data_IF_652637621657
#
_entry.id   IF_652637621657
#
_cell.length_a   1.000
_cell.length_b   1.000
_cell.length_c   1.000
_cell.angle_alpha   90.00
_cell.angle_beta   90.00
_cell.angle_gamma   90.00
#
_symmetry.space_group_name_H-M   'P 1'
#
loop_
_entity.id
_entity.type
_entity.pdbx_description
1 polymer ?
#
# COMPACT_ATOMS: atom_id res chain seq x y z
N UNK A 1 -6.75 -26.73 7.72
CA UNK A 1 -5.16 -26.31 6.77
C UNK A 1 -5.23 -26.38 5.54
N UNK A 2 -5.23 -25.17 5.12
CA UNK A 2 -5.34 -24.84 3.43
C UNK A 2 -4.73 -23.73 3.24
N UNK A 3 -3.51 -24.23 2.13
CA UNK A 3 -2.62 -23.83 1.90
C UNK A 3 -3.04 -23.67 0.14
N UNK A 4 -2.62 -22.70 0.05
CA UNK A 4 -3.31 -22.39 -1.41
C UNK A 4 -2.15 -22.67 -2.62
N UNK A 5 -2.52 -23.23 -3.41
CA UNK A 5 -2.40 -24.02 -4.28
C UNK A 5 -1.59 -23.09 -5.37
N UNK A 6 -0.17 -23.69 -6.10
CA UNK A 6 0.93 -22.93 -6.79
C UNK A 6 0.73 -22.30 -7.88
N UNK A 7 -1.05 -22.51 -8.34
CA UNK A 7 -1.33 -21.78 -9.78
C UNK A 7 -1.80 -20.39 -9.65
N UNK A 8 -2.56 -20.19 -7.92
CA UNK A 8 -3.46 -18.80 -7.73
C UNK A 8 -1.95 -17.94 -6.93
N UNK A 9 -0.80 -17.75 -7.18
CA UNK A 9 0.00 -17.25 -6.74
C UNK A 9 0.76 -16.78 -8.22
N UNK A 10 -0.15 -16.47 -8.85
CA UNK A 10 0.44 -15.10 -9.82
C UNK A 10 0.00 -14.14 -9.85
N UNK A 11 0.20 -13.16 -9.21
CA UNK A 11 -0.67 -11.70 -8.59
C UNK A 11 -0.77 -11.09 -10.48
N UNK A 12 -1.23 -11.78 -11.34
CA UNK A 12 -1.65 -11.15 -12.03
C UNK A 12 -2.82 -9.82 -11.68
N UNK A 13 -2.50 -8.73 -11.79
CA UNK A 13 -3.35 -7.79 -11.43
C UNK A 13 -4.80 -7.29 -11.19
N UNK A 14 -5.31 -8.92 -12.15
CA UNK A 14 -6.65 -8.76 -11.63
C UNK A 14 -7.20 -9.29 -10.81
N UNK A 15 -5.94 -10.05 -9.91
CA UNK A 15 -6.48 -10.70 -9.03
C UNK A 15 -6.54 -10.00 -7.43
N UNK A 16 -5.35 -8.91 -7.58
CA UNK A 16 -5.12 -8.04 -6.88
C UNK A 16 -6.33 -7.06 -6.82
N UNK A 17 -7.14 -6.40 -7.97
CA UNK A 17 -8.02 -5.99 -8.02
C UNK A 17 -9.51 -6.40 -7.39
N UNK A 18 -9.37 -7.64 -7.87
CA UNK A 18 -10.79 -8.53 -7.38
C UNK A 18 -10.73 -8.93 -5.42
N UNK A 19 -9.13 -8.80 -5.22
CA UNK A 19 -8.92 -8.87 -3.68
C UNK A 19 -9.90 -7.56 -2.97
N UNK A 20 -10.11 -6.27 -3.39
CA UNK A 20 -10.71 -5.40 -2.84
C UNK A 20 -11.29 -4.66 -3.56
N UNK A 21 -12.02 -5.42 -4.43
CA UNK A 21 -12.85 -5.42 -5.18
C UNK A 21 -14.28 -6.69 -5.41
N UNK A 22 -15.64 -6.27 -4.74
CA UNK A 22 -16.47 -7.90 -4.69
C UNK A 22 -16.88 -7.34 -5.91
N UNK A 23 -16.79 -7.32 -7.08
CA UNK A 23 -16.91 -7.37 -8.46
C UNK A 23 -15.56 -7.44 -9.46
N UNK A 24 -16.61 -8.14 -10.29
CA UNK A 24 -15.48 -9.02 -11.63
C UNK A 24 -14.95 -7.40 -12.36
N UNK A 25 -13.62 -7.41 -11.91
CA UNK A 25 -12.79 -6.23 -12.92
C UNK A 25 -12.67 -6.43 -14.22
N UNK A 26 -12.90 -5.63 -15.03
CA UNK A 26 -12.45 -5.74 -16.53
C UNK A 26 -10.79 -5.52 -16.87
N UNK A 27 -10.75 -6.20 -17.62
CA UNK A 27 -9.01 -6.68 -18.13
C UNK A 27 -8.64 -4.83 -18.83
N UNK A 28 -9.95 -4.04 -18.96
CA UNK A 28 -9.45 -2.72 -19.32
C UNK A 28 -9.34 -1.44 -18.38
N UNK A 29 -10.17 -2.27 -17.13
CA UNK A 29 -10.40 -1.15 -15.65
C UNK A 29 -9.05 -1.67 -15.38
N UNK A 30 -8.26 -3.00 -15.19
CA UNK A 30 -6.83 -3.22 -14.99
C UNK A 30 -5.89 -2.26 -15.33
N UNK A 31 -6.04 -2.63 -16.57
CA UNK A 31 -4.94 -1.93 -17.79
C UNK A 31 -4.99 -0.23 -17.26
N UNK A 32 -5.94 0.32 -17.11
CA UNK A 32 -6.20 1.94 -16.68
C UNK A 32 -5.73 1.90 -15.67
N UNK A 33 -6.05 1.07 -14.15
CA UNK A 33 -5.21 0.96 -13.22
C UNK A 33 -3.90 0.81 -12.94
N UNK A 34 -3.39 -0.14 -13.25
CA UNK A 34 -2.48 -0.19 -13.23
C UNK A 34 -1.24 1.18 -13.92
N UNK A 35 -1.66 1.38 -14.78
CA UNK A 35 -1.14 2.60 -15.84
C UNK A 35 -0.87 3.91 -14.58
N UNK A 36 -1.41 3.69 -13.14
CA UNK A 36 -1.42 4.75 -12.66
C UNK A 36 0.01 4.05 -10.97
N UNK A 37 0.03 3.10 -11.80
CA UNK A 37 1.03 2.31 -10.40
C UNK A 37 2.53 2.48 -11.01
N UNK A 38 3.58 3.06 -10.20
CA UNK A 38 4.95 3.00 -9.74
C UNK A 38 5.06 1.28 -9.90
N UNK A 39 5.54 0.32 -10.79
CA UNK A 39 6.45 -0.91 -10.65
C UNK A 39 7.53 -1.45 -10.73
N UNK A 40 7.56 -1.57 -9.67
CA UNK A 40 9.48 -2.58 -9.25
C UNK A 40 9.09 -3.70 -8.83
N UNK A 41 10.01 -4.76 -10.13
CA UNK A 41 10.20 -5.85 -9.83
C UNK A 41 11.95 -6.50 -9.41
N UNK A 42 11.74 -7.52 -9.09
CA UNK A 42 12.82 -8.76 -9.09
C UNK A 42 12.55 -9.42 -9.65
N UNK A 43 13.64 -9.65 -11.10
CA UNK A 43 14.02 -11.28 -11.64
C UNK A 43 15.23 -11.73 -11.15
N UNK A 44 14.89 -13.20 -11.41
CA UNK A 44 16.37 -13.89 -11.26
C UNK A 44 16.12 -14.93 -12.77
N UNK A 45 17.19 -15.08 -13.93
CA UNK A 45 16.79 -15.87 -14.77
C UNK A 45 16.08 -15.30 -15.75
N UNK A 46 14.86 -14.50 -15.73
CA UNK A 46 13.64 -13.76 -16.03
C UNK A 46 12.78 -14.41 -15.28
N UNK A 47 12.90 -15.38 -14.61
CA UNK A 47 11.33 -16.02 -13.69
C UNK A 47 11.55 -14.66 -12.48
N UNK A 48 10.20 -14.33 -12.26
CA UNK A 48 9.84 -12.90 -11.47
C UNK A 48 9.79 -13.76 -9.58
N UNK A 49 10.80 -12.77 -8.91
CA UNK A 49 10.39 -13.63 -7.61
C UNK A 49 10.01 -12.75 -6.66
N UNK A 50 9.76 -11.12 -7.31
CA UNK A 50 8.98 -10.47 -6.11
C UNK A 50 8.44 -8.98 -7.38
N UNK A 51 7.61 -8.71 -6.50
CA UNK A 51 6.80 -7.13 -6.95
C UNK A 51 6.44 -6.46 -6.28
N UNK A 52 6.48 -5.03 -6.34
CA UNK A 52 5.48 -4.27 -5.74
C UNK A 52 5.23 -2.90 -6.41
N UNK A 53 3.91 -2.87 -5.92
CA UNK A 53 2.99 -2.01 -6.39
C UNK A 53 2.50 -0.46 -6.26
N UNK A 54 3.23 0.63 -6.33
CA UNK A 54 3.26 2.16 -5.75
C UNK A 54 2.20 2.55 -6.34
N UNK A 55 1.57 3.37 -5.74
CA UNK A 55 0.37 4.61 -6.21
C UNK A 55 1.19 5.42 -5.37
N UNK A 56 0.92 6.92 -6.23
CA UNK A 56 1.71 8.01 -5.86
C UNK A 56 0.18 8.71 -5.69
N UNK A 57 0.05 9.54 -4.24
CA UNK A 57 -1.46 10.32 -4.25
C UNK A 57 -0.58 11.70 -3.02
N UNK A 58 -2.56 12.08 -2.95
CA UNK A 58 -2.24 13.22 -2.21
C UNK A 58 -3.45 13.38 -0.88
N UNK A 59 -2.81 13.59 0.34
CA UNK A 59 -3.99 13.50 1.50
C UNK A 59 -3.96 15.08 1.29
N UNK A 60 -5.00 15.82 2.14
CA UNK A 60 -5.00 16.62 2.73
C UNK A 60 -5.29 16.37 3.99
N UNK A 61 -4.70 18.09 4.77
CA UNK A 61 -4.85 18.08 6.32
C UNK A 61 -5.43 19.47 6.82
N UNK A 62 -6.06 19.58 7.63
CA UNK A 62 -6.64 20.75 7.59
C UNK A 62 -6.31 21.10 9.04
N UNK A 63 -5.60 22.14 8.92
CA UNK A 63 -4.49 22.91 9.95
C UNK A 63 -5.45 24.30 10.15
N UNK A 64 -5.60 24.38 11.55
CA UNK A 64 -6.29 25.68 12.23
C UNK A 64 -4.76 26.36 12.58
N UNK A 65 -4.94 27.51 12.24
CA UNK A 65 -4.13 28.60 12.83
C UNK A 65 -5.19 29.54 13.31
N UNK A 66 -4.57 30.81 14.49
CA UNK A 66 -5.03 30.97 14.93
C UNK A 66 -6.05 32.25 13.69
N UNK A 67 -7.52 31.98 13.96
CA UNK A 67 -8.27 32.36 12.81
C UNK A 67 -8.43 32.24 11.88
N UNK A 68 -7.75 31.25 11.34
CA UNK A 68 -7.71 30.65 9.72
C UNK A 68 -7.33 29.62 9.88
N UNK A 69 -8.36 28.64 9.27
CA UNK A 69 -8.03 27.36 8.65
C UNK A 69 -7.41 27.06 7.03
N UNK A 70 -6.64 26.28 7.40
CA UNK A 70 -5.95 25.63 5.94
C UNK A 70 -6.04 24.45 5.60
N UNK A 71 -6.14 23.85 4.39
CA UNK A 71 -5.80 22.72 3.82
C UNK A 71 -4.15 22.60 3.33
N UNK A 72 -3.43 21.67 4.07
CA UNK A 72 -2.25 21.34 3.30
C UNK A 72 -1.86 20.15 2.93
N UNK A 73 -1.29 20.16 1.44
CA UNK A 73 -1.21 18.85 0.75
C UNK A 73 0.25 18.03 1.58
N UNK A 74 -0.44 16.47 1.48
CA UNK A 74 0.97 15.72 1.84
C UNK A 74 0.97 15.02 0.89
N UNK A 75 2.27 14.42 0.64
CA UNK A 75 2.62 13.50 -0.63
C UNK A 75 2.46 12.21 -0.12
N UNK A 76 2.09 11.18 -0.49
CA UNK A 76 1.53 10.06 -0.05
C UNK A 76 2.11 9.01 -1.26
N UNK A 77 2.68 7.93 -0.65
CA UNK A 77 2.92 6.87 -1.21
C UNK A 77 1.77 5.61 -1.13
N UNK A 78 1.39 4.89 -1.57
CA UNK A 78 0.43 3.78 -1.26
C UNK A 78 1.23 2.68 -2.21
N UNK A 79 1.28 1.88 -0.74
CA UNK A 79 1.21 0.40 -1.16
C UNK A 79 0.21 -0.49 -1.29
N UNK A 80 -0.04 -0.59 -3.14
CA UNK A 80 -1.24 -1.56 -3.47
C UNK A 80 -0.98 -2.83 -3.53
N UNK A 81 0.36 -2.99 -3.69
CA UNK A 81 0.60 -4.75 -3.50
C UNK A 81 1.66 -5.23 -2.84
N UNK A 82 1.91 -5.81 -2.43
CA UNK A 82 3.47 -6.47 -2.81
C UNK A 82 3.40 -7.75 -2.29
N UNK A 83 3.89 -8.53 -3.63
CA UNK A 83 4.54 -9.79 -3.82
C UNK A 83 5.86 -10.52 -3.65
N UNK A 84 5.69 -11.57 -2.93
CA UNK A 84 6.76 -12.17 -3.09
C UNK A 84 6.93 -14.02 -3.51
N UNK A 85 7.30 -14.50 -4.59
CA UNK A 85 7.45 -15.42 -4.63
C UNK A 85 7.91 -16.77 -3.37
N UNK A 86 6.79 -18.04 -3.71
CA UNK A 86 6.74 -18.91 -2.19
C UNK A 86 8.11 -18.93 -2.07
N UNK A 87 8.85 -19.43 -3.02
CA UNK A 87 10.36 -20.18 -3.19
C UNK A 87 11.29 -19.07 -2.18
N UNK A 88 11.39 -18.22 -2.52
CA UNK A 88 11.74 -16.78 -2.15
C UNK A 88 11.50 -15.84 -0.82
N UNK A 89 10.61 -16.35 0.15
CA UNK A 89 9.86 -15.89 1.20
C UNK A 89 10.88 -16.05 1.98
N UNK A 90 10.62 -15.07 3.54
CA UNK A 90 11.15 -15.25 4.61
C UNK A 90 12.84 -15.10 4.42
N UNK A 91 13.63 -14.32 3.10
CA UNK A 91 14.78 -13.91 2.70
C UNK A 91 14.98 -12.45 2.81
N UNK A 92 14.28 -11.77 3.68
CA UNK A 92 14.32 -10.34 3.69
C UNK A 92 13.52 -9.70 2.14
N UNK A 93 13.53 -10.39 1.11
CA UNK A 93 13.25 -9.60 -0.04
C UNK A 93 12.16 -8.85 -0.56
N UNK A 94 11.22 -9.21 0.72
CA UNK A 94 9.99 -7.93 0.51
C UNK A 94 10.51 -6.31 1.19
N UNK A 95 11.13 -6.63 2.16
CA UNK A 95 11.57 -5.25 2.80
C UNK A 95 12.67 -4.70 1.51
N UNK A 96 13.53 -5.36 1.56
CA UNK A 96 14.89 -4.80 0.39
C UNK A 96 13.78 -4.27 -0.95
N UNK A 97 12.95 -5.18 -1.72
CA UNK A 97 12.68 -4.32 -2.45
C UNK A 97 11.54 -2.91 -2.42
N UNK A 98 10.98 -3.15 -1.49
CA UNK A 98 9.80 -1.74 -0.63
C UNK A 98 10.54 -0.62 -0.84
N UNK A 99 12.04 -0.87 0.25
CA UNK A 99 12.74 -0.07 0.57
C UNK A 99 13.55 0.29 -0.70
N UNK A 100 13.95 -0.10 -1.74
CA UNK A 100 14.79 0.38 -3.04
C UNK A 100 13.32 0.96 -3.79
N UNK A 101 12.08 0.66 -3.95
CA UNK A 101 11.40 1.23 -4.31
C UNK A 101 10.68 2.38 -3.89
N UNK A 102 11.01 2.87 -2.50
CA UNK A 102 10.08 3.95 -2.31
C UNK A 102 11.68 4.94 -2.18
N UNK A 103 12.81 4.55 -2.36
CA UNK A 103 13.92 5.76 -2.36
C UNK A 103 14.00 5.79 -3.99
N UNK A 104 13.50 5.10 -4.91
CA UNK A 104 13.69 5.21 -6.01
C UNK A 104 12.89 6.54 -6.51
N UNK A 105 11.37 6.38 -6.13
CA UNK A 105 10.16 7.20 -6.03
C UNK A 105 10.43 8.53 -5.23
N UNK A 106 11.60 8.39 -4.07
CA UNK A 106 11.34 9.69 -3.55
C UNK A 106 12.54 10.64 -4.50
N UNK A 107 13.67 9.32 -5.01
CA UNK A 107 14.60 10.35 -5.74
C UNK A 107 14.01 11.25 -7.22
N UNK A 108 13.15 10.08 -8.05
CA UNK A 108 12.70 10.25 -9.32
C UNK A 108 11.48 11.60 -9.30
N UNK A 109 10.41 11.80 -8.20
CA UNK A 109 9.68 12.55 -7.89
C UNK A 109 9.84 13.58 -7.25
N UNK A 110 10.93 14.19 -6.66
CA UNK A 110 11.52 14.51 -5.86
C UNK A 110 10.47 15.28 -4.26
N UNK A 111 10.41 13.65 -3.64
CA UNK A 111 9.14 14.32 -2.36
C UNK A 111 9.48 14.27 -1.27
N UNK A 112 11.02 14.78 -1.11
CA UNK A 112 12.08 15.13 -0.20
C UNK A 112 12.40 13.95 1.12
N UNK A 113 11.70 14.71 2.67
CA UNK A 113 12.19 13.53 3.05
C UNK A 113 10.69 13.82 3.68
N UNK A 114 10.03 14.26 3.80
CA UNK A 114 7.85 14.42 4.31
C UNK A 114 7.30 13.71 3.03
N UNK A 115 7.24 12.56 3.33
CA UNK A 115 5.92 12.21 2.53
C UNK A 115 5.65 10.85 3.58
N UNK A 116 4.29 10.68 3.29
CA UNK A 116 4.09 9.45 3.80
C UNK A 116 3.78 8.59 2.92
N UNK A 117 3.90 7.28 3.84
CA UNK A 117 4.01 5.38 2.88
C UNK A 117 2.60 5.28 3.88
N UNK A 118 1.79 4.60 3.21
CA UNK A 118 0.31 3.96 3.63
C UNK A 118 0.43 2.87 2.84
N UNK A 119 -0.60 2.33 3.60
CA UNK A 119 -1.26 1.23 3.14
C UNK A 119 -2.47 0.68 3.40
N UNK A 120 -3.52 -0.16 2.42
CA UNK A 120 -4.30 -0.45 3.60
C UNK A 120 -4.20 -2.33 3.23
N UNK A 121 -4.94 -2.68 4.76
CA UNK A 121 -4.90 -3.93 4.79
C UNK A 121 -6.69 -4.32 5.09
N UNK A 122 -6.78 -5.53 4.03
CA UNK A 122 -8.67 -5.87 3.87
C UNK A 122 -8.62 -6.89 5.17
N UNK A 123 -9.93 -6.84 6.06
CA UNK A 123 -9.68 -7.72 6.90
C UNK A 123 -10.47 -8.92 6.68
N UNK A 124 -11.05 -9.04 5.38
CA UNK A 124 -11.64 -9.71 4.19
C UNK A 124 -9.91 -11.24 4.14
N UNK A 125 -9.29 -10.50 3.99
CA UNK A 125 -8.04 -10.94 3.32
C UNK A 125 -7.75 -12.10 5.28
N UNK A 126 -7.76 -13.69 4.34
CA UNK A 126 -7.25 -14.57 5.72
C UNK A 126 -6.16 -14.32 5.94
N UNK A 127 -4.92 -13.70 5.36
CA UNK A 127 -3.50 -13.84 5.33
C UNK A 127 -3.20 -12.10 6.12
N UNK A 128 -4.35 -11.40 6.50
CA UNK A 128 -3.96 -10.19 7.09
C UNK A 128 -3.17 -10.03 8.56
N UNK A 129 -2.99 -10.98 9.00
CA UNK A 129 -2.41 -10.87 10.46
C UNK A 129 -1.13 -11.13 9.65
N UNK A 130 -0.42 -11.97 8.96
CA UNK A 130 0.73 -11.93 8.40
C UNK A 130 1.44 -10.56 7.59
N UNK A 131 0.34 -10.14 7.03
CA UNK A 131 0.83 -8.86 6.28
C UNK A 131 0.82 -7.35 7.24
N UNK A 132 -0.09 -7.32 8.41
CA UNK A 132 -0.05 -6.65 9.33
C UNK A 132 1.17 -6.71 10.59
N UNK A 133 1.68 -7.93 10.13
CA UNK A 133 2.91 -8.53 11.50
C UNK A 133 4.48 -7.59 10.59
N UNK A 134 4.58 -8.02 9.17
CA UNK A 134 5.31 -7.72 8.05
C UNK A 134 5.58 -6.05 8.38
N UNK A 135 4.47 -5.59 8.07
CA UNK A 135 4.05 -3.89 7.92
C UNK A 135 4.46 -3.35 9.14
N UNK A 136 4.19 -3.65 10.36
CA UNK A 136 4.22 -3.33 11.81
C UNK A 136 5.55 -3.18 12.18
N UNK A 137 5.88 -4.33 11.66
CA UNK A 137 8.18 -4.71 11.71
C UNK A 137 9.00 -3.48 10.70
N UNK A 138 7.76 -3.05 9.76
CA UNK A 138 8.37 -2.02 8.65
C UNK A 138 8.18 -0.48 9.33
N UNK A 139 7.82 -0.44 10.55
CA UNK A 139 7.35 0.82 11.41
C UNK A 139 5.96 1.63 11.18
N UNK A 140 4.81 0.90 10.52
CA UNK A 140 3.91 1.18 10.07
C UNK A 140 3.38 1.36 11.85
N UNK A 141 3.32 2.32 12.83
CA UNK A 141 2.67 2.40 13.51
C UNK A 141 0.87 3.47 13.96
N UNK A 142 0.65 3.79 12.64
CA UNK A 142 -0.44 4.53 13.30
C UNK A 142 -1.55 4.15 11.92
N UNK A 143 -2.46 3.75 12.02
CA UNK A 143 -3.92 2.95 11.43
C UNK A 143 -5.02 3.17 11.80
N UNK A 144 -6.09 3.03 10.90
CA UNK A 144 -7.51 3.72 11.15
C UNK A 144 -8.43 2.42 10.47
N UNK A 145 -9.51 2.74 11.35
CA UNK A 145 -10.35 1.26 10.26
C UNK A 145 -11.36 2.45 9.77
N UNK A 146 -11.48 2.35 8.68
CA UNK A 146 -12.06 2.63 7.68
C UNK A 146 -13.03 2.04 6.66
N UNK A 147 -14.04 2.61 6.18
CA UNK A 147 -15.33 1.83 6.03
C UNK A 147 -15.49 1.70 4.22
N UNK A 148 -15.20 2.71 3.34
CA UNK A 148 -14.87 2.57 1.78
C UNK A 148 -13.56 2.19 1.11
N UNK A 149 -12.44 2.14 2.13
CA UNK A 149 -11.20 2.37 1.83
C UNK A 149 -10.34 3.49 1.99
N UNK A 150 -9.20 3.58 1.05
CA UNK A 150 -7.98 4.17 1.47
C UNK A 150 -8.75 6.47 1.30
N UNK A 151 -9.37 6.40 0.44
CA UNK A 151 -10.29 7.31 0.19
C UNK A 151 -10.81 8.28 1.18
N UNK A 152 -11.32 7.46 2.11
CA UNK A 152 -11.90 8.06 3.44
C UNK A 152 -11.19 9.16 4.02
N UNK A 153 -9.78 8.78 4.11
CA UNK A 153 -9.05 9.71 5.01
C UNK A 153 -8.09 10.59 4.12
N UNK A 154 -8.68 10.78 2.77
CA UNK A 154 -7.97 11.79 1.71
C UNK A 154 -8.01 12.83 1.68
N UNK A 155 -8.88 13.39 2.91
CA UNK A 155 -9.43 14.71 3.14
C UNK A 155 -9.19 14.91 4.66
N UNK A 156 -9.39 14.09 5.36
CA UNK A 156 -9.26 13.87 7.21
C UNK A 156 -8.19 13.32 7.75
N UNK A 157 -6.36 13.65 6.85
CA UNK A 157 -5.48 12.87 7.59
C UNK A 157 -5.49 13.25 8.99
N UNK A 158 -5.57 14.34 9.30
CA UNK A 158 -5.20 14.58 10.74
C UNK A 158 -5.69 13.56 11.86
N UNK A 159 -6.69 13.21 11.52
CA UNK A 159 -7.43 12.20 12.58
C UNK A 159 -6.34 11.04 12.63
N UNK A 160 -5.40 10.68 11.86
CA UNK A 160 -4.14 9.52 11.51
C UNK A 160 -3.49 10.20 12.82
N UNK A 161 -3.07 11.75 12.47
CA UNK A 161 -2.07 11.87 13.93
C UNK A 161 -2.27 12.11 15.23
N UNK A 162 -3.94 12.46 15.04
CA UNK A 162 -4.55 12.06 16.26
C UNK A 162 -4.46 11.06 17.01
N UNK A 163 -4.68 9.96 16.60
CA UNK A 163 -4.80 8.44 17.35
C UNK A 163 -4.17 8.62 18.65
N UNK A 164 -4.80 8.26 19.44
CA UNK A 164 -4.46 7.97 21.06
C UNK A 164 -3.33 6.62 20.67
N UNK A 165 -4.04 5.87 20.44
CA UNK A 165 -3.35 4.45 20.10
C UNK A 165 -2.44 4.11 18.80
N UNK A 166 -1.75 3.15 18.61
CA UNK A 166 -1.37 2.98 17.54
C UNK A 166 -2.38 2.81 16.46
N UNK A 167 -3.12 2.47 16.60
CA UNK A 167 -4.47 1.96 15.70
C UNK A 167 -5.85 2.20 16.60
N UNK A 168 -6.99 2.84 16.28
CA UNK A 168 -7.92 3.01 16.43
C UNK A 168 -9.16 2.85 15.52
N UNK A 169 -9.89 2.58 15.77
CA UNK A 169 -11.17 3.04 14.80
C UNK A 169 -11.83 4.86 15.09
N UNK A 170 -11.58 5.22 13.30
CA UNK A 170 -12.10 6.33 13.20
C UNK A 170 -13.67 6.91 12.84
#
# INVERSE_FOLDING_TARGET
>A
QGIKTRDQVVDDAKTVGMAFSQKDISDVDLINYLSTCDIFKFKDNGELIASVYLKRNTYYKKVDYLFVSRVEEIKAVEIYSLWVNSKFRRKGIARMLLFKALMTIRKEYNYGNDFVVSLHLNEADKYMNISFALYYALNFRKGAYVKHGPDDLKYNFEFIHKLHNPIDVI
#
